data_IF_421548495588
#
_entry.id   IF_421548495588
#
_cell.length_a   1.000
_cell.length_b   1.000
_cell.length_c   1.000
_cell.angle_alpha   90.00
_cell.angle_beta   90.00
_cell.angle_gamma   90.00
#
_symmetry.space_group_name_H-M   'P 1'
#
loop_
_entity.id
_entity.type
_entity.pdbx_description
1 polymer ?
#
# COMPACT_ATOMS: atom_id res chain seq x y z
N UNK A 1 -65.13 20.50 25.56
CA UNK A 1 -64.17 20.02 24.33
C UNK A 1 -63.29 21.45 25.37
N UNK A 2 -61.78 20.61 25.52
CA UNK A 2 -60.29 21.23 26.24
C UNK A 2 -59.79 21.05 25.08
N UNK A 3 -59.47 22.44 24.22
CA UNK A 3 -58.51 22.57 23.55
C UNK A 3 -56.99 22.47 23.74
N UNK A 4 -56.54 20.99 23.43
CA UNK A 4 -54.96 21.41 23.90
C UNK A 4 -53.86 22.08 22.84
N UNK A 5 -53.38 22.89 24.20
CA UNK A 5 -52.46 24.44 23.34
C UNK A 5 -51.25 23.42 22.65
N UNK A 6 -51.10 24.08 21.83
CA UNK A 6 -49.78 23.82 20.87
C UNK A 6 -48.62 23.66 21.93
N UNK A 7 -47.95 22.89 22.08
CA UNK A 7 -46.61 22.83 22.52
C UNK A 7 -45.58 23.40 22.15
N UNK A 8 -45.34 25.22 22.63
CA UNK A 8 -43.96 26.00 21.96
C UNK A 8 -42.84 24.92 22.10
N UNK A 9 -42.15 25.14 20.60
CA UNK A 9 -41.17 24.47 20.31
C UNK A 9 -40.26 24.67 21.44
N UNK A 10 -39.06 24.37 21.86
CA UNK A 10 -37.78 24.62 22.64
C UNK A 10 -37.06 25.79 22.09
N UNK A 11 -36.39 27.04 22.52
CA UNK A 11 -35.92 27.93 21.80
C UNK A 11 -34.70 27.03 21.27
N UNK A 12 -34.00 27.30 20.40
CA UNK A 12 -33.26 26.71 19.27
C UNK A 12 -31.88 26.29 20.30
N UNK A 13 -31.26 26.54 20.72
CA UNK A 13 -29.95 26.95 21.97
C UNK A 13 -30.53 25.56 22.98
N UNK A 14 -31.80 25.25 22.86
CA UNK A 14 -32.34 23.94 24.54
C UNK A 14 -32.12 22.59 23.23
N UNK A 15 -32.46 22.57 22.05
CA UNK A 15 -32.53 21.02 21.34
C UNK A 15 -31.74 20.27 21.59
N UNK A 16 -31.70 19.22 21.98
CA UNK A 16 -31.18 17.93 22.08
C UNK A 16 -30.22 17.85 20.51
N UNK A 17 -28.34 17.86 20.86
CA UNK A 17 -27.72 17.76 19.10
C UNK A 17 -27.25 16.01 19.62
N UNK A 18 -28.31 15.96 17.93
CA UNK A 18 -28.45 14.56 17.89
C UNK A 18 -26.96 14.00 16.71
N UNK A 19 -26.47 13.07 17.06
CA UNK A 19 -25.42 12.85 16.06
C UNK A 19 -25.89 11.43 15.72
N UNK A 20 -25.48 11.39 14.38
CA UNK A 20 -25.13 9.88 14.12
C UNK A 20 -23.67 9.64 13.59
N UNK A 21 -23.40 8.10 13.83
CA UNK A 21 -22.37 7.84 13.79
C UNK A 21 -21.83 7.15 12.41
N UNK A 22 -22.01 6.67 11.42
CA UNK A 22 -21.26 6.57 10.52
C UNK A 22 -21.28 7.34 9.44
N UNK A 23 -20.17 8.13 9.12
CA UNK A 23 -20.01 9.02 8.11
C UNK A 23 -20.05 10.70 8.61
N UNK A 24 -20.59 10.96 9.64
CA UNK A 24 -20.82 11.99 10.24
C UNK A 24 -19.78 12.02 11.64
N UNK A 25 -20.05 11.02 12.89
CA UNK A 25 -18.76 10.89 13.82
C UNK A 25 -17.75 10.39 13.70
N UNK A 26 -17.73 9.31 12.79
CA UNK A 26 -16.39 8.86 12.20
C UNK A 26 -16.42 8.80 10.83
N UNK A 27 -15.60 8.94 9.73
CA UNK A 27 -15.42 9.27 8.77
C UNK A 27 -15.72 7.94 7.76
N UNK A 28 -15.79 6.70 8.54
CA UNK A 28 -16.02 5.22 7.71
C UNK A 28 -17.55 5.14 8.33
N UNK A 29 -17.86 3.80 8.01
CA UNK A 29 -18.93 2.82 8.32
C UNK A 29 -18.76 1.67 9.19
N UNK A 30 -19.06 1.52 10.30
CA UNK A 30 -18.94 0.41 10.61
C UNK A 30 -19.19 -0.77 10.52
N UNK A 31 -20.27 -0.63 9.83
CA UNK A 31 -20.81 -2.18 9.14
C UNK A 31 -19.36 -2.63 8.29
N UNK A 32 -19.25 -2.03 7.10
CA UNK A 32 -17.69 -2.60 6.35
C UNK A 32 -16.78 -2.97 6.74
N UNK A 33 -16.10 -1.78 8.21
CA UNK A 33 -15.41 -2.33 8.97
C UNK A 33 -15.55 -3.58 9.54
N UNK A 34 -17.07 -4.03 10.56
CA UNK A 34 -16.48 -4.93 10.66
C UNK A 34 -17.05 -6.19 9.87
N UNK A 35 -17.48 -6.02 9.00
CA UNK A 35 -17.45 -7.40 7.55
C UNK A 35 -15.83 -7.31 6.94
N UNK A 36 -15.15 -6.60 7.18
CA UNK A 36 -13.91 -6.86 6.54
C UNK A 36 -13.12 -7.64 7.87
N UNK A 37 -13.37 -7.06 8.89
CA UNK A 37 -12.32 -7.56 10.03
C UNK A 37 -13.09 -8.69 10.14
N UNK A 38 -14.46 -9.44 10.07
CA UNK A 38 -15.12 -10.77 9.88
C UNK A 38 -14.25 -11.53 9.11
N UNK A 39 -14.20 -11.03 7.65
CA UNK A 39 -13.48 -11.91 6.76
C UNK A 39 -12.33 -12.03 6.83
N UNK A 40 -11.46 -11.24 7.45
CA UNK A 40 -10.02 -11.30 7.88
C UNK A 40 -9.82 -12.34 8.53
N UNK A 41 -11.04 -12.24 9.75
CA UNK A 41 -10.45 -13.80 10.87
C UNK A 41 -11.16 -14.98 10.99
N UNK A 42 -12.12 -14.69 9.88
CA UNK A 42 -13.10 -16.14 9.49
C UNK A 42 -13.53 -16.06 7.96
N UNK A 43 -12.33 -15.71 7.59
CA UNK A 43 -12.62 -15.88 5.75
C UNK A 43 -13.94 -17.64 5.49
N UNK A 44 -13.87 -18.68 5.91
CA UNK A 44 -14.44 -19.57 5.81
C UNK A 44 -16.36 -18.89 5.83
N UNK A 45 -16.35 -17.91 6.53
CA UNK A 45 -17.69 -17.06 6.54
C UNK A 45 -18.16 -15.95 5.26
N UNK A 46 -17.36 -16.15 4.22
CA UNK A 46 -17.65 -15.16 3.07
C UNK A 46 -18.69 -15.84 2.34
N UNK A 47 -19.20 -16.96 2.31
CA UNK A 47 -20.40 -17.32 1.38
C UNK A 47 -22.03 -17.12 2.60
N UNK A 48 -21.24 -17.40 3.73
CA UNK A 48 -22.79 -16.96 4.73
C UNK A 48 -23.01 -15.24 4.65
N UNK A 49 -21.80 -14.59 4.73
CA UNK A 49 -22.31 -12.81 4.38
C UNK A 49 -23.30 -13.02 3.06
N UNK A 50 -23.13 -13.38 2.35
CA UNK A 50 -23.77 -12.90 0.56
C UNK A 50 -24.95 -13.55 1.28
N UNK A 51 -25.68 -15.06 2.03
CA UNK A 51 -26.59 -15.12 2.55
C UNK A 51 -27.34 -14.02 3.70
N UNK A 52 -26.76 -13.56 4.29
CA UNK A 52 -26.75 -12.94 5.47
C UNK A 52 -27.56 -11.47 5.02
N UNK A 53 -26.39 -11.04 3.71
CA UNK A 53 -26.93 -9.85 3.17
C UNK A 53 -28.39 -9.87 2.15
N UNK A 54 -29.02 -11.03 1.63
CA UNK A 54 -29.90 -11.43 1.09
C UNK A 54 -31.19 -11.20 2.11
N UNK A 55 -31.07 -11.53 3.44
CA UNK A 55 -31.77 -11.44 4.01
C UNK A 55 -32.38 -9.82 4.80
N UNK A 56 -31.43 -8.69 4.24
CA UNK A 56 -31.13 -7.89 4.38
C UNK A 56 -30.63 -6.85 5.23
N UNK A 57 -30.13 -5.85 4.95
CA UNK A 57 -28.93 -5.22 6.08
C UNK A 57 -28.92 -5.31 7.05
N UNK A 58 -30.36 -5.06 7.94
CA UNK A 58 -30.93 -5.04 9.41
C UNK A 58 -29.83 -6.30 9.75
N UNK A 59 -30.26 -7.82 9.39
CA UNK A 59 -29.80 -8.86 9.58
C UNK A 59 -28.25 -8.77 9.45
N UNK A 60 -27.87 -8.72 8.40
CA UNK A 60 -26.68 -8.59 8.28
C UNK A 60 -25.52 -7.84 9.30
N UNK A 61 -26.00 -6.48 9.72
CA UNK A 61 -25.35 -6.05 10.87
C UNK A 61 -25.27 -6.44 12.06
N UNK A 62 -27.12 -7.08 12.63
CA UNK A 62 -26.40 -7.99 13.28
C UNK A 62 -25.28 -9.26 13.64
N UNK A 63 -25.25 -9.77 12.48
CA UNK A 63 -24.99 -10.66 12.70
C UNK A 63 -23.38 -10.86 12.46
N UNK A 64 -22.73 -9.71 12.26
CA UNK A 64 -21.32 -9.30 12.25
C UNK A 64 -21.38 -8.79 13.14
N UNK A 65 -22.04 -7.77 14.14
CA UNK A 65 -21.36 -6.91 15.41
C UNK A 65 -21.84 -8.66 16.38
N UNK A 66 -22.45 -9.56 16.24
CA UNK A 66 -22.26 -10.70 16.54
C UNK A 66 -20.95 -11.51 17.27
N UNK A 67 -20.55 -11.54 15.84
CA UNK A 67 -19.23 -12.00 15.86
C UNK A 67 -17.77 -11.38 16.08
N UNK A 68 -18.01 -9.96 15.75
CA UNK A 68 -16.68 -9.53 15.87
C UNK A 68 -16.77 -8.22 16.45
N UNK A 69 -15.67 -7.97 17.45
CA UNK A 69 -15.62 -6.72 18.07
C UNK A 69 -14.90 -5.77 17.25
N UNK A 70 -15.30 -4.29 17.20
CA UNK A 70 -14.51 -3.35 16.73
C UNK A 70 -13.62 -2.84 17.48
N UNK A 71 -12.78 -2.87 17.80
CA UNK A 71 -11.38 -1.48 18.60
C UNK A 71 -12.12 0.00 18.17
N UNK A 72 -12.85 0.55 18.73
CA UNK A 72 -13.86 2.03 18.85
C UNK A 72 -12.58 2.91 19.07
N UNK A 73 -11.93 2.41 20.32
CA UNK A 73 -10.65 3.55 19.81
C UNK A 73 -9.59 3.73 18.85
N UNK A 74 -9.50 2.93 17.34
CA UNK A 74 -8.72 3.19 16.62
C UNK A 74 -9.55 4.02 15.13
N UNK A 75 -11.10 4.17 15.88
CA UNK A 75 -12.19 4.43 14.53
C UNK A 75 -11.59 5.90 14.59
N UNK A 76 -11.73 6.69 12.92
CA UNK A 76 -11.09 7.57 12.33
C UNK A 76 -12.15 8.73 12.76
N UNK A 77 -12.36 9.28 13.81
CA UNK A 77 -12.98 9.91 14.29
C UNK A 77 -13.30 11.51 13.74
N UNK A 78 -14.15 12.26 13.75
CA UNK A 78 -14.14 14.06 13.16
C UNK A 78 -13.35 14.32 14.72
N UNK A 79 -12.07 14.36 14.46
CA UNK A 79 -11.55 15.35 15.94
C UNK A 79 -12.22 16.70 16.07
N UNK A 80 -13.06 17.49 15.14
CA UNK A 80 -13.50 19.18 14.92
C UNK A 80 -14.69 18.96 15.66
N UNK A 81 -15.38 17.92 15.00
CA UNK A 81 -16.76 17.41 15.65
C UNK A 81 -16.57 16.98 17.26
N UNK A 82 -15.58 16.32 17.48
CA UNK A 82 -15.98 15.94 18.40
C UNK A 82 -15.77 16.72 20.11
N UNK A 83 -14.36 17.86 19.57
CA UNK A 83 -14.42 18.88 20.53
C UNK A 83 -15.43 19.87 20.23
N UNK A 84 -16.32 20.08 19.03
CA UNK A 84 -17.49 20.52 20.03
C UNK A 84 -18.63 20.29 20.19
N UNK A 85 -18.56 18.64 20.09
CA UNK A 85 -19.53 18.34 20.96
C UNK A 85 -19.65 18.23 22.51
N UNK A 86 -17.89 17.99 23.18
CA UNK A 86 -17.75 18.16 24.44
C UNK A 86 -17.84 19.88 24.62
N UNK A 87 -17.66 21.15 24.13
CA UNK A 87 -18.29 22.14 24.43
C UNK A 87 -19.48 22.58 24.44
N UNK A 88 -20.55 21.43 23.58
CA UNK A 88 -21.90 22.16 23.86
C UNK A 88 -22.42 21.00 24.75
N UNK A 89 -22.02 19.54 25.43
CA UNK A 89 -21.70 19.54 26.77
C UNK A 89 -21.74 20.33 27.50
N UNK A 90 -20.58 20.79 27.67
CA UNK A 90 -20.27 21.55 28.67
C UNK A 90 -21.19 22.84 29.38
N UNK A 91 -21.40 23.27 27.96
CA UNK A 91 -22.49 24.14 27.89
C UNK A 91 -24.04 23.88 28.65
N UNK A 92 -24.12 22.44 28.76
CA UNK A 92 -25.58 22.10 29.39
C UNK A 92 -26.37 21.46 28.69
N UNK A 93 -26.03 21.18 27.09
CA UNK A 93 -27.23 21.19 26.38
C UNK A 93 -26.91 18.98 26.30
N UNK A 94 -28.32 18.56 25.55
CA UNK A 94 -28.18 17.47 25.85
C UNK A 94 -27.41 16.78 24.36
N UNK A 95 -26.53 15.59 24.62
CA UNK A 95 -25.93 15.16 23.52
C UNK A 95 -26.30 13.71 22.83
N UNK A 96 -27.12 13.25 21.91
CA UNK A 96 -28.06 11.95 21.82
C UNK A 96 -26.69 11.06 20.75
N UNK A 97 -26.52 9.71 20.82
CA UNK A 97 -26.16 9.48 19.59
C UNK A 97 -27.07 8.37 18.63
N UNK A 98 -27.80 9.32 18.06
CA UNK A 98 -28.85 8.45 17.47
C UNK A 98 -28.43 7.85 15.84
N UNK A 99 -28.80 6.77 15.75
CA UNK A 99 -27.71 6.43 14.54
C UNK A 99 -28.47 4.52 13.92
N UNK A 100 -27.81 4.38 12.56
CA UNK A 100 -28.23 3.08 12.08
C UNK A 100 -27.55 2.58 12.73
N UNK A 101 -26.52 2.13 13.02
CA UNK A 101 -25.32 1.35 13.28
C UNK A 101 -26.17 0.40 14.57
N UNK A 102 -25.53 -0.91 14.88
CA UNK A 102 -26.01 -2.11 15.18
C UNK A 102 -25.77 -0.80 16.87
N UNK A 103 -26.41 -1.56 17.81
CA UNK A 103 -26.65 -1.48 19.01
C UNK A 103 -25.81 -1.57 20.07
N UNK A 104 -25.17 -2.59 19.35
CA UNK A 104 -23.66 -3.55 20.76
C UNK A 104 -22.33 -1.95 20.20
N UNK A 105 -22.11 -1.50 19.23
CA UNK A 105 -20.91 -0.89 18.50
C UNK A 105 -21.43 0.31 18.95
N UNK A 106 -23.01 1.00 18.97
CA UNK A 106 -22.96 2.44 19.80
C UNK A 106 -23.38 2.49 20.89
N UNK A 107 -23.70 1.55 21.39
CA UNK A 107 -23.36 1.85 23.18
C UNK A 107 -21.57 1.69 23.26
N UNK A 108 -20.51 0.83 22.76
CA UNK A 108 -19.07 0.92 22.65
C UNK A 108 -18.39 1.79 22.77
N UNK A 109 -19.28 2.67 21.22
CA UNK A 109 -19.03 4.14 21.20
C UNK A 109 -19.05 4.95 22.21
N UNK A 110 -20.22 5.11 22.84
CA UNK A 110 -20.72 6.38 23.65
C UNK A 110 -19.96 6.10 24.77
N UNK A 111 -20.09 4.85 25.38
CA UNK A 111 -18.97 4.55 26.96
C UNK A 111 -17.82 4.56 26.18
N UNK A 112 -16.92 4.62 25.21
CA UNK A 112 -15.12 5.38 25.03
C UNK A 112 -15.13 6.43 24.90
N UNK A 113 -16.83 7.22 24.37
CA UNK A 113 -16.20 8.71 24.43
C UNK A 113 -16.37 9.40 25.50
N UNK A 114 -17.78 8.42 26.40
CA UNK A 114 -18.54 9.57 27.39
C UNK A 114 -18.99 11.01 27.17
N UNK A 115 -19.75 10.99 25.75
CA UNK A 115 -19.98 12.43 25.69
C UNK A 115 -21.74 12.30 25.55
N UNK A 116 -21.83 10.87 25.28
CA UNK A 116 -23.65 11.02 25.23
C UNK A 116 -24.67 10.52 26.06
N UNK A 117 -25.38 11.49 26.28
CA UNK A 117 -26.90 11.21 27.95
C UNK A 117 -27.93 9.94 26.94
N UNK A 118 -27.93 9.91 25.77
CA UNK A 118 -28.85 8.78 25.44
C UNK A 118 -28.10 8.29 24.00
N UNK A 119 -28.35 6.75 24.20
CA UNK A 119 -28.22 5.89 22.53
C UNK A 119 -29.48 5.29 22.22
N UNK A 120 -29.63 6.25 20.75
CA UNK A 120 -30.81 5.41 19.79
C UNK A 120 -30.15 4.92 18.83
N UNK A 121 -30.20 3.64 18.72
CA UNK A 121 -29.82 2.83 17.90
C UNK A 121 -30.50 2.12 17.15
N UNK A 122 -30.42 0.88 16.08
CA UNK A 122 -30.96 0.02 14.96
C UNK A 122 -32.05 -0.01 15.82
N UNK A 123 -33.50 0.83 15.05
CA UNK A 123 -34.88 -0.01 15.25
C UNK A 123 -35.50 0.88 16.69
N UNK A 124 -34.80 2.03 16.72
CA UNK A 124 -35.38 3.06 18.15
C UNK A 124 -35.18 4.13 17.80
N UNK A 125 -36.20 4.69 16.50
CA UNK A 125 -35.80 6.60 16.06
C UNK A 125 -35.77 7.41 17.04
N UNK A 126 -34.97 8.63 17.17
CA UNK A 126 -34.74 9.95 18.14
C UNK A 126 -35.94 10.49 17.31
N UNK A 127 -37.01 10.54 18.00
CA UNK A 127 -38.37 11.28 17.59
C UNK A 127 -38.53 12.80 18.50
N UNK A 128 -37.65 12.72 19.21
CA UNK A 128 -37.76 14.29 19.79
C UNK A 128 -37.29 15.53 18.99
N UNK A 129 -37.74 16.46 19.01
CA UNK A 129 -37.13 17.74 18.22
C UNK A 129 -35.82 17.90 18.52
N UNK A 130 -35.09 17.92 17.44
CA UNK A 130 -33.77 17.73 17.23
C UNK A 130 -32.70 18.77 16.37
N UNK A 131 -31.22 19.19 16.65
CA UNK A 131 -30.41 19.94 16.13
C UNK A 131 -29.53 18.43 15.36
N UNK A 132 -29.33 18.53 14.13
CA UNK A 132 -28.87 17.28 13.53
C UNK A 132 -27.20 17.89 13.40
N UNK A 133 -26.61 16.91 13.92
CA UNK A 133 -24.62 17.26 13.96
C UNK A 133 -24.47 17.00 12.42
N UNK A 134 -23.66 17.64 12.19
CA UNK A 134 -23.08 17.76 10.81
C UNK A 134 -21.77 17.57 11.04
N UNK A 135 -21.28 16.87 9.65
CA UNK A 135 -19.33 16.75 9.85
C UNK A 135 -19.02 18.25 9.49
N UNK A 136 -17.85 18.41 9.87
CA UNK A 136 -16.83 19.73 10.46
C UNK A 136 -15.93 19.58 9.18
N UNK A 137 -15.56 18.30 8.92
CA UNK A 137 -14.25 18.64 7.93
C UNK A 137 -13.99 18.20 6.77
N UNK A 138 -13.90 19.35 5.81
CA UNK A 138 -13.81 19.47 4.30
C UNK A 138 -13.37 18.02 3.85
N UNK A 139 -13.99 17.38 2.42
CA UNK A 139 -13.26 16.33 2.15
C UNK A 139 -12.24 16.11 1.29
N UNK A 140 -11.25 15.92 1.35
CA UNK A 140 -10.33 16.31 0.21
C UNK A 140 -10.73 15.53 -1.10
N UNK A 141 -10.20 16.18 -2.02
CA UNK A 141 -10.03 16.11 -3.36
C UNK A 141 -10.19 14.43 -3.79
N UNK A 142 -11.03 14.37 -4.61
CA UNK A 142 -11.82 12.51 -4.87
C UNK A 142 -10.53 12.01 -5.64
N UNK A 143 -9.98 12.78 -6.60
CA UNK A 143 -8.72 12.25 -7.57
C UNK A 143 -7.53 11.80 -6.85
N UNK A 144 -7.23 12.85 -5.92
CA UNK A 144 -5.73 13.25 -5.35
C UNK A 144 -5.84 11.72 -4.03
N UNK A 145 -7.22 11.49 -3.38
CA UNK A 145 -7.43 10.51 -2.62
C UNK A 145 -7.34 9.18 -3.12
N UNK A 146 -7.95 8.83 -4.52
CA UNK A 146 -7.77 7.91 -5.45
C UNK A 146 -6.20 7.62 -5.93
N UNK A 147 -5.78 8.57 -6.46
CA UNK A 147 -4.21 8.22 -6.68
C UNK A 147 -3.13 7.85 -5.36
N UNK A 148 -3.75 8.55 -4.46
CA UNK A 148 -2.85 7.86 -3.11
C UNK A 148 -3.18 6.92 -3.01
N UNK A 149 -4.38 6.03 -3.22
CA UNK A 149 -5.14 4.90 -2.49
C UNK A 149 -4.63 3.82 -3.71
N UNK A 150 -4.25 4.13 -5.31
CA UNK A 150 -3.37 3.30 -6.11
C UNK A 150 -1.42 3.65 -5.69
N UNK A 151 -1.32 4.20 -5.08
CA UNK A 151 0.15 4.35 -4.69
C UNK A 151 0.35 4.67 -6.22
N UNK A 152 0.23 5.47 -7.03
CA UNK A 152 0.61 5.72 -8.20
C UNK A 152 2.36 5.88 -8.59
N UNK A 153 2.95 6.73 -7.12
CA UNK A 153 4.64 7.13 -7.17
C UNK A 153 5.57 5.30 -7.32
N UNK A 154 4.63 4.58 -7.03
CA UNK A 154 5.30 2.75 -6.58
C UNK A 154 5.29 1.90 -8.15
N UNK A 155 4.05 2.99 -8.80
CA UNK A 155 4.21 2.31 -10.00
C UNK A 155 5.99 2.69 -11.31
N UNK A 156 6.70 3.38 -10.30
CA UNK A 156 7.84 3.86 -11.11
C UNK A 156 8.97 2.39 -11.18
N UNK A 157 8.47 1.64 -10.12
CA UNK A 157 9.23 0.22 -9.94
C UNK A 157 9.23 -0.46 -11.11
N UNK A 158 7.91 -0.21 -12.20
CA UNK A 158 7.12 -1.37 -12.97
C UNK A 158 8.14 -0.34 -14.45
N UNK A 159 8.94 0.76 -14.37
CA UNK A 159 9.73 1.27 -15.23
C UNK A 159 10.75 0.21 -15.67
N UNK A 160 11.44 -0.68 -14.62
CA UNK A 160 11.86 -2.25 -15.21
C UNK A 160 11.36 -2.75 -16.49
N UNK A 161 10.31 -2.94 -16.58
CA UNK A 161 9.42 -3.62 -17.55
C UNK A 161 10.14 -3.29 -19.14
N UNK A 162 10.60 -2.09 -18.82
CA UNK A 162 11.32 -1.33 -19.63
C UNK A 162 12.83 -1.62 -20.59
N UNK A 163 13.65 -2.48 -19.41
CA UNK A 163 14.86 -2.62 -19.46
C UNK A 163 15.28 -3.40 -20.76
N UNK A 164 14.77 -4.57 -20.91
CA UNK A 164 14.43 -5.41 -22.20
C UNK A 164 14.19 -4.35 -23.32
N UNK A 165 13.78 -3.65 -23.84
CA UNK A 165 13.37 -2.87 -25.13
C UNK A 165 14.69 -2.11 -24.94
N UNK A 166 15.30 -1.46 -24.51
CA UNK A 166 16.25 -0.55 -24.01
C UNK A 166 17.68 -1.31 -24.33
N UNK A 167 17.79 -2.39 -23.98
CA UNK A 167 19.03 -3.32 -23.35
C UNK A 167 18.87 -3.79 -25.22
N UNK A 168 18.10 -4.19 -25.90
CA UNK A 168 18.08 -4.85 -26.93
C UNK A 168 17.84 -3.51 -28.62
N UNK A 169 18.40 -2.43 -28.20
CA UNK A 169 18.26 -1.38 -28.33
C UNK A 169 17.13 -0.98 -29.43
N UNK A 170 15.67 -1.23 -29.25
CA UNK A 170 14.29 -1.26 -29.89
C UNK A 170 13.87 -0.29 -29.22
N UNK A 171 13.87 0.60 -28.51
CA UNK A 171 12.95 1.64 -28.05
C UNK A 171 12.47 2.19 -29.10
N UNK A 172 12.97 2.86 -30.42
CA UNK A 172 12.34 3.29 -31.12
C UNK A 172 11.17 2.66 -31.54
N UNK A 173 11.35 0.86 -31.47
CA UNK A 173 10.31 0.59 -32.21
C UNK A 173 8.82 0.56 -31.63
N UNK A 174 7.81 1.39 -32.39
CA UNK A 174 6.43 1.70 -32.08
C UNK A 174 5.58 0.44 -31.35
N UNK A 175 5.35 -0.32 -32.22
CA UNK A 175 4.80 -1.74 -31.83
C UNK A 175 5.26 -2.38 -30.53
N UNK A 176 6.62 -2.18 -30.55
CA UNK A 176 7.08 -2.87 -29.20
C UNK A 176 7.13 -2.02 -27.69
N UNK A 177 7.21 -0.35 -28.29
CA UNK A 177 6.79 0.03 -27.16
C UNK A 177 5.59 0.41 -26.89
N UNK A 178 4.54 -0.23 -27.43
CA UNK A 178 2.85 0.03 -27.41
C UNK A 178 2.97 -1.85 -26.41
N UNK A 179 3.63 -2.28 -26.25
CA UNK A 179 3.45 -3.39 -25.53
C UNK A 179 4.35 -3.74 -24.34
N UNK A 180 4.86 -2.88 -24.49
CA UNK A 180 5.79 -2.41 -23.16
C UNK A 180 4.92 -1.82 -22.44
N UNK A 181 4.43 -0.50 -22.62
CA UNK A 181 3.29 0.43 -22.21
C UNK A 181 2.27 -0.64 -21.62
N UNK A 182 1.71 -1.59 -22.60
CA UNK A 182 0.92 -2.38 -22.18
C UNK A 182 0.71 -3.15 -21.00
N UNK A 183 2.40 -3.71 -20.73
CA UNK A 183 2.85 -4.64 -19.86
C UNK A 183 2.79 -3.81 -18.65
N UNK A 184 2.92 -2.55 -18.80
CA UNK A 184 3.74 -1.38 -17.64
C UNK A 184 2.34 -1.21 -16.81
N UNK A 185 1.37 -0.73 -17.79
CA UNK A 185 -0.22 -0.72 -17.03
C UNK A 185 -0.63 -1.42 -16.19
N UNK A 186 -0.77 -3.08 -16.87
CA UNK A 186 -1.22 -4.14 -16.60
C UNK A 186 -0.77 -4.49 -15.03
N UNK A 187 1.31 -4.31 -15.14
CA UNK A 187 1.54 -5.09 -13.86
C UNK A 187 0.98 -3.72 -12.93
N UNK A 188 1.33 -2.38 -13.19
CA UNK A 188 0.57 -1.49 -12.44
C UNK A 188 -0.53 -1.63 -11.87
N UNK A 189 -1.66 -2.05 -12.34
CA UNK A 189 -3.06 -2.07 -11.93
C UNK A 189 -2.96 -2.95 -11.16
N UNK A 190 -2.45 -4.29 -11.58
CA UNK A 190 -2.10 -5.57 -10.52
C UNK A 190 -1.86 -5.44 -9.61
N UNK A 191 -0.63 -4.50 -9.42
CA UNK A 191 0.24 -4.29 -8.35
C UNK A 191 -0.27 -3.33 -7.01
N UNK A 192 -1.10 -2.25 -7.64
CA UNK A 192 -2.03 -1.26 -6.91
C UNK A 192 -3.32 -2.59 -6.14
N UNK A 193 -4.13 -3.27 -7.09
CA UNK A 193 -4.58 -4.18 -6.71
C UNK A 193 -4.25 -4.78 -5.64
N UNK A 194 -3.16 -5.08 -5.30
CA UNK A 194 -2.21 -5.76 -4.20
C UNK A 194 -2.30 -5.05 -3.26
N UNK A 195 -2.06 -3.42 -3.62
CA UNK A 195 -2.10 -2.12 -2.15
C UNK A 195 -3.47 -2.34 -1.71
N UNK A 196 -4.17 -1.78 -2.52
CA UNK A 196 -5.38 -1.72 -1.83
C UNK A 196 -5.78 -2.69 -0.77
N UNK A 197 -6.06 -4.28 -1.59
CA UNK A 197 -5.92 -5.17 -0.14
C UNK A 197 -5.21 -5.34 0.68
N UNK A 198 -3.89 -5.27 0.99
CA UNK A 198 -3.35 -4.72 1.96
C UNK A 198 -3.70 -4.02 2.51
N UNK A 199 -3.63 -2.61 2.48
CA UNK A 199 -4.45 -0.98 3.30
C UNK A 199 -5.42 -1.56 3.77
N UNK A 200 -6.60 -2.04 2.99
CA UNK A 200 -7.66 -3.23 3.97
C UNK A 200 -7.19 -4.02 4.90
N UNK A 201 -6.63 -4.87 4.55
CA UNK A 201 -5.95 -5.86 5.52
C UNK A 201 -4.99 -5.23 6.97
N UNK A 202 -4.26 -4.27 6.76
CA UNK A 202 -3.70 -3.54 7.84
C UNK A 202 -4.23 -2.33 8.49
N UNK A 203 -5.72 -2.34 8.43
CA UNK A 203 -6.14 -1.13 8.65
C UNK A 203 -5.99 -0.91 10.28
N UNK A 204 -6.54 -1.63 11.26
CA UNK A 204 -6.00 -1.48 12.66
C UNK A 204 -4.82 -1.43 12.67
N UNK A 205 -3.37 -1.77 11.87
CA UNK A 205 -2.12 -1.39 12.52
C UNK A 205 -1.86 -0.50 11.87
N UNK A 206 -2.17 0.59 10.39
CA UNK A 206 -1.95 1.33 10.26
C UNK A 206 -2.54 2.59 10.65
N UNK A 207 -3.89 2.11 11.38
CA UNK A 207 -4.24 3.43 12.28
C UNK A 207 -3.02 3.57 13.77
N UNK A 208 -2.43 2.61 14.04
CA UNK A 208 -1.59 2.85 14.86
C UNK A 208 -0.21 3.50 14.74
N UNK A 209 -0.53 3.69 13.52
CA UNK A 209 1.61 3.88 12.60
C UNK A 209 1.49 5.01 12.58
N UNK A 210 2.47 5.96 13.36
CA UNK A 210 2.77 7.53 12.65
C UNK A 210 2.52 8.02 11.46
N UNK A 211 3.01 7.55 10.36
CA UNK A 211 2.89 7.83 9.26
C UNK A 211 1.92 7.23 8.57
N UNK A 212 1.67 5.61 8.72
CA UNK A 212 0.35 4.98 7.75
C UNK A 212 -1.26 5.38 8.08
N UNK A 213 -1.17 6.20 9.23
CA UNK A 213 -2.29 6.47 10.00
C UNK A 213 -3.28 7.73 8.98
N UNK A 214 -2.25 8.04 7.81
CA UNK A 214 -2.77 9.07 6.88
C UNK A 214 -2.99 8.64 5.82
N UNK A 215 -3.05 6.68 5.83
CA UNK A 215 -3.42 6.47 4.75
C UNK A 215 -5.18 6.56 4.17
N UNK A 216 -5.13 6.64 3.09
CA UNK A 216 -7.00 6.98 2.81
C UNK A 216 -8.01 6.05 3.27
N UNK A 217 -7.78 4.53 3.50
CA UNK A 217 -8.40 3.76 4.23
C UNK A 217 -8.37 4.00 5.58
N UNK A 218 -7.38 4.07 6.23
CA UNK A 218 -7.25 4.25 7.69
C UNK A 218 -7.62 5.30 8.57
N UNK A 219 -7.73 6.57 7.47
CA UNK A 219 -8.09 8.08 7.86
C UNK A 219 -9.36 8.11 7.60
N UNK A 220 -10.28 7.43 6.66
CA UNK A 220 -11.26 7.48 6.43
C UNK A 220 -11.90 8.61 5.31
N UNK A 221 -10.70 9.05 4.69
CA UNK A 221 -10.58 9.29 3.71
C UNK A 221 -11.15 8.69 2.53
N UNK A 222 -11.35 7.66 2.40
CA UNK A 222 -12.03 6.41 1.35
C UNK A 222 -12.53 5.74 2.20
N UNK A 223 -13.74 5.71 1.65
CA UNK A 223 -15.11 4.35 2.42
C UNK A 223 -14.18 2.97 2.21
N UNK A 224 -13.98 2.11 3.19
CA UNK A 224 -13.82 0.69 3.29
C UNK A 224 -14.40 -0.02 1.68
N UNK A 225 -15.32 -0.01 1.95
CA UNK A 225 -16.22 -0.58 1.00
C UNK A 225 -16.12 -0.30 -0.46
N UNK A 226 -15.26 1.28 -1.02
CA UNK A 226 -14.43 1.24 -1.93
C UNK A 226 -13.71 0.60 -2.08
N UNK A 227 -12.46 -0.19 -1.24
CA UNK A 227 -11.31 -0.54 -1.72
C UNK A 227 -12.04 -2.05 -1.96
N UNK A 228 -12.81 -2.38 -1.27
CA UNK A 228 -13.56 -3.59 -1.30
C UNK A 228 -13.68 -4.69 -3.13
N UNK A 229 -14.33 -3.24 -3.51
CA UNK A 229 -14.54 -2.57 -4.89
C UNK A 229 -13.51 -2.35 -5.89
N UNK A 230 -12.80 -1.58 -5.22
CA UNK A 230 -11.58 -1.18 -6.17
C UNK A 230 -10.61 -2.48 -6.62
N UNK A 231 -10.37 -3.01 -5.49
CA UNK A 231 -9.17 -4.04 -5.55
C UNK A 231 -9.31 -4.94 -6.80
N UNK A 232 -10.81 -5.88 -7.16
CA UNK A 232 -11.18 -6.96 -7.90
C UNK A 232 -11.28 -6.13 -8.84
N UNK A 233 -11.79 -4.81 -9.29
CA UNK A 233 -11.33 -4.09 -10.35
C UNK A 233 -10.01 -3.74 -10.87
N UNK A 234 -9.49 -3.46 -10.62
CA UNK A 234 -8.19 -3.27 -10.61
C UNK A 234 -7.01 -4.24 -11.11
N UNK A 235 -7.92 -5.76 -10.32
CA UNK A 235 -7.37 -6.97 -10.93
C UNK A 235 -7.40 -7.56 -12.41
N UNK A 236 -8.80 -7.42 -12.32
CA UNK A 236 -9.80 -7.36 -13.63
C UNK A 236 -9.24 -6.89 -14.93
N UNK A 237 -8.65 -5.41 -14.77
CA UNK A 237 -8.66 -4.18 -15.29
C UNK A 237 -7.22 -4.90 -15.90
N UNK A 238 -6.56 -4.97 -14.85
CA UNK A 238 -4.97 -5.59 -15.16
C UNK A 238 -5.17 -6.78 -16.13
N UNK A 239 -5.65 -7.97 -15.95
CA UNK A 239 -5.37 -9.15 -16.26
C UNK A 239 -6.28 -9.21 -18.06
N UNK A 240 -7.47 -7.96 -17.99
CA UNK A 240 -8.08 -7.48 -19.43
C UNK A 240 -6.92 -7.10 -20.17
N UNK A 241 -6.02 -6.44 -19.65
CA UNK A 241 -5.19 -5.80 -20.85
C UNK A 241 -4.04 -7.05 -20.78
N UNK A 242 -3.57 -7.94 -20.42
CA UNK A 242 -2.50 -8.71 -20.42
C UNK A 242 -3.09 -9.89 -21.33
N UNK A 243 -4.53 -9.90 -21.09
CA UNK A 243 -5.09 -10.77 -22.60
C UNK A 243 -4.50 -10.19 -24.05
N UNK A 244 -4.34 -8.63 -24.22
CA UNK A 244 -3.68 -8.34 -25.13
C UNK A 244 -1.96 -8.53 -25.65
N UNK A 245 -1.41 -9.13 -24.45
CA UNK A 245 -0.17 -9.44 -24.29
C UNK A 245 -0.40 -11.32 -24.37
N UNK A 246 1.17 -12.06 -24.85
CA UNK A 246 1.27 -13.45 -24.75
C UNK A 246 0.79 -13.80 -23.74
N UNK A 247 0.02 -15.00 -23.99
CA UNK A 247 -0.25 -15.65 -22.76
C UNK A 247 0.86 -16.20 -21.70
N UNK A 248 1.72 -16.37 -21.99
CA UNK A 248 2.89 -16.14 -20.54
C UNK A 248 3.46 -15.01 -19.98
N UNK A 249 2.81 -14.05 -20.53
CA UNK A 249 3.07 -12.59 -19.49
C UNK A 249 1.69 -12.61 -18.62
N UNK A 250 0.48 -13.35 -19.02
CA UNK A 250 -0.48 -13.44 -18.01
C UNK A 250 -0.06 -14.70 -17.25
N UNK A 251 0.06 -15.39 -17.44
CA UNK A 251 1.09 -16.64 -16.52
C UNK A 251 1.80 -15.85 -15.23
N UNK A 252 2.61 -15.11 -15.86
CA UNK A 252 3.54 -14.64 -14.94
C UNK A 252 2.46 -13.57 -14.15
N UNK A 253 2.17 -12.08 -14.81
CA UNK A 253 1.32 -11.94 -13.75
C UNK A 253 0.55 -12.13 -13.04
N UNK A 254 0.04 -13.34 -12.92
CA UNK A 254 -0.69 -15.01 -11.68
C UNK A 254 0.34 -14.80 -11.15
N UNK A 255 1.49 -15.47 -11.67
CA UNK A 255 2.33 -15.98 -10.42
C UNK A 255 3.08 -14.75 -9.66
N UNK A 256 2.97 -13.71 -10.12
CA UNK A 256 3.55 -11.87 -9.31
C UNK A 256 2.28 -11.82 -8.39
N UNK A 257 1.33 -12.22 -9.09
CA UNK A 257 0.51 -11.60 -7.73
C UNK A 257 0.21 -12.81 -6.61
N UNK A 258 -0.24 -13.90 -6.86
CA UNK A 258 -0.02 -14.90 -6.05
C UNK A 258 1.09 -14.81 -4.91
N UNK A 259 2.43 -14.45 -5.26
CA UNK A 259 4.22 -14.58 -4.26
C UNK A 259 3.89 -12.85 -4.23
N UNK A 260 3.01 -12.11 -4.37
CA UNK A 260 3.10 -10.79 -3.73
C UNK A 260 1.93 -11.11 -2.36
N UNK A 261 1.27 -11.69 -2.69
CA UNK A 261 0.20 -11.83 -1.58
C UNK A 261 0.25 -12.96 0.01
N UNK A 262 1.12 -13.64 -1.00
CA UNK A 262 1.97 -14.86 0.02
C UNK A 262 3.25 -14.10 0.57
N UNK A 263 3.80 -13.36 0.49
CA UNK A 263 4.69 -12.40 0.68
C UNK A 263 4.05 -11.33 2.02
N UNK A 264 2.88 -10.69 1.53
CA UNK A 264 2.13 -10.11 2.47
C UNK A 264 1.81 -10.65 3.43
N UNK A 265 1.45 -12.18 3.43
CA UNK A 265 0.72 -13.24 4.78
C UNK A 265 2.21 -13.68 5.70
N UNK A 266 2.50 -14.27 4.68
CA UNK A 266 3.89 -15.16 5.62
C UNK A 266 5.37 -14.57 5.21
N UNK A 267 5.60 -15.05 3.72
CA UNK A 267 6.71 -14.77 3.23
C UNK A 267 7.76 -13.82 3.79
N UNK A 268 7.29 -12.41 4.20
CA UNK A 268 7.58 -11.44 4.97
C UNK A 268 8.42 -11.78 6.53
N UNK A 269 7.86 -13.23 6.84
CA UNK A 269 7.92 -13.15 8.21
C UNK A 269 9.35 -13.80 8.41
N UNK A 270 9.78 -14.94 7.36
CA UNK A 270 10.50 -15.77 7.21
C UNK A 270 12.31 -15.23 7.27
N UNK A 271 13.02 -15.50 7.89
CA UNK A 271 14.84 -14.75 7.57
C UNK A 271 14.91 -14.89 6.33
N UNK A 272 15.65 -13.58 5.92
CA UNK A 272 16.31 -14.06 4.54
C UNK A 272 15.23 -14.06 3.05
N UNK A 273 14.23 -15.21 3.55
CA UNK A 273 13.49 -15.22 1.76
C UNK A 273 12.69 -14.19 1.79
N UNK A 274 12.03 -13.08 2.58
CA UNK A 274 11.42 -11.93 2.47
C UNK A 274 12.63 -10.63 1.58
N UNK A 275 13.75 -10.97 1.86
CA UNK A 275 14.91 -9.93 0.65
C UNK A 275 14.99 -10.94 -0.53
N UNK A 276 15.02 -12.27 -0.54
CA UNK A 276 15.37 -13.18 -1.86
C UNK A 276 13.79 -12.51 -2.90
N UNK A 277 12.76 -13.09 -1.86
CA UNK A 277 11.57 -12.92 -2.75
C UNK A 277 11.37 -11.60 -3.34
N UNK A 278 11.70 -10.11 -1.85
CA UNK A 278 11.69 -9.11 -2.89
C UNK A 278 12.51 -8.59 -4.10
N UNK A 279 13.72 -9.20 -3.63
CA UNK A 279 14.73 -9.06 -5.15
C UNK A 279 14.10 -9.83 -6.30
N UNK A 280 13.80 -10.95 -6.26
CA UNK A 280 12.86 -12.03 -7.61
C UNK A 280 11.49 -10.87 -7.96
N UNK A 281 10.75 -10.26 -7.35
CA UNK A 281 9.82 -9.50 -7.44
C UNK A 281 10.57 -8.66 -8.41
N UNK A 282 11.79 -7.84 -7.83
CA UNK A 282 12.08 -7.19 -8.85
C UNK A 282 12.41 -7.45 -9.98
N UNK A 283 13.60 -8.64 -10.22
CA UNK A 283 13.66 -9.14 -11.46
C UNK A 283 12.35 -10.22 -12.33
N UNK A 284 11.60 -9.86 -11.72
CA UNK A 284 10.26 -10.83 -12.55
C UNK A 284 10.00 -9.27 -13.44
N UNK A 285 9.75 -8.66 -13.02
CA UNK A 285 9.74 -7.05 -13.51
C UNK A 285 10.82 -7.26 -15.36
N UNK A 286 11.82 -7.12 -15.20
CA UNK A 286 12.43 -7.76 -16.23
C UNK A 286 12.29 -8.52 -17.06
N UNK A 287 11.52 -9.74 -16.29
CA UNK A 287 11.51 -10.94 -17.36
C UNK A 287 10.19 -10.47 -17.85
N UNK A 288 9.24 -10.06 -16.93
CA UNK A 288 7.29 -9.66 -17.65
C UNK A 288 7.96 -8.19 -18.80
N UNK A 289 9.15 -7.21 -19.06
CA UNK A 289 8.87 -6.72 -20.04
C UNK A 289 9.49 -7.94 -21.05
N UNK A 290 10.38 -8.85 -21.35
CA UNK A 290 11.17 -9.46 -21.77
C UNK A 290 10.06 -10.26 -22.64
N UNK A 291 8.75 -10.74 -21.96
CA UNK A 291 7.84 -11.51 -22.51
C UNK A 291 6.65 -10.71 -22.88
N UNK A 292 6.48 -9.35 -22.65
CA UNK A 292 5.48 -8.67 -23.27
C UNK A 292 6.00 -8.43 -24.98
N UNK A 293 7.25 -7.70 -24.78
CA UNK A 293 7.63 -7.65 -26.12
C UNK A 293 7.99 -8.68 -26.92
N UNK A 294 8.38 -9.84 -26.34
CA UNK A 294 9.02 -10.84 -27.20
C UNK A 294 10.37 -10.74 -27.48
N UNK A 295 11.03 -9.93 -27.30
CA UNK A 295 12.77 -10.11 -26.92
C UNK A 295 13.41 -11.02 -25.96
N UNK A 296 14.02 -11.67 -26.45
CA UNK A 296 15.01 -12.76 -25.43
C UNK A 296 16.02 -11.86 -24.82
N UNK A 297 15.97 -11.82 -23.70
CA UNK A 297 17.01 -11.18 -22.61
C UNK A 297 18.17 -12.22 -22.30
N UNK A 298 19.75 -11.88 -21.98
CA UNK A 298 20.49 -12.25 -21.71
C UNK A 298 20.54 -12.96 -20.40
N UNK A 299 20.50 -14.75 -20.29
CA UNK A 299 20.70 -14.64 -18.61
C UNK A 299 21.86 -13.88 -17.88
N UNK A 300 22.74 -12.95 -17.90
CA UNK A 300 23.92 -12.12 -17.83
C UNK A 300 23.18 -10.95 -17.11
N UNK A 301 22.00 -10.66 -18.22
CA UNK A 301 20.63 -9.26 -17.46
C UNK A 301 20.17 -9.46 -16.19
N UNK A 302 19.66 -11.05 -16.38
CA UNK A 302 18.61 -11.65 -14.85
C UNK A 302 20.07 -11.61 -13.77
N UNK A 303 21.05 -12.12 -14.29
CA UNK A 303 22.01 -12.78 -13.00
C UNK A 303 22.27 -11.63 -12.45
N UNK A 304 22.71 -10.54 -12.98
CA UNK A 304 22.91 -9.51 -12.31
C UNK A 304 21.83 -8.03 -12.33
N UNK A 305 20.69 -8.45 -12.60
CA UNK A 305 19.59 -7.89 -11.45
C UNK A 305 19.42 -8.44 -10.38
N UNK A 306 19.13 -9.69 -10.33
CA UNK A 306 19.09 -10.67 -9.05
C UNK A 306 19.70 -9.85 -8.09
N UNK A 307 21.27 -9.85 -8.28
CA UNK A 307 22.24 -9.81 -6.97
C UNK A 307 22.20 -8.15 -6.59
N UNK A 308 21.72 -7.12 -7.95
CA UNK A 308 22.06 -5.67 -7.65
C UNK A 308 20.13 -5.64 -6.85
N UNK A 309 18.90 -6.40 -6.90
CA UNK A 309 17.90 -6.28 -6.65
C UNK A 309 18.03 -6.92 -4.65
N UNK A 310 19.07 -7.95 -4.65
CA UNK A 310 19.22 -8.11 -3.54
C UNK A 310 20.16 -7.31 -2.47
N UNK A 311 20.89 -6.63 -3.05
CA UNK A 311 22.17 -5.79 -2.52
C UNK A 311 20.64 -4.54 -1.89
N UNK A 312 19.59 -4.07 -2.93
CA UNK A 312 18.82 -2.82 -2.58
C UNK A 312 18.01 -3.62 -1.51
N UNK A 313 17.23 -4.68 -2.03
CA UNK A 313 16.68 -5.27 -0.63
C UNK A 313 17.22 -5.68 0.81
N UNK A 314 18.34 -5.34 0.91
CA UNK A 314 18.79 -5.84 2.13
C UNK A 314 19.22 -4.25 2.40
N UNK A 315 19.39 -3.30 1.75
CA UNK A 315 19.65 -1.88 1.66
C UNK A 315 18.60 -1.26 2.76
N UNK A 316 17.21 -1.57 2.24
CA UNK A 316 16.10 -1.68 2.92
C UNK A 316 15.98 -2.68 4.26
N UNK A 317 16.39 -3.52 4.35
CA UNK A 317 16.26 -4.46 5.40
C UNK A 317 17.17 -4.01 6.90
N UNK A 318 18.37 -3.59 6.39
CA UNK A 318 19.45 -2.71 7.11
C UNK A 318 18.98 -1.31 8.02
N UNK A 319 17.72 -0.34 6.44
CA UNK A 319 17.68 0.89 7.84
C UNK A 319 16.72 0.30 8.69
N UNK A 320 15.97 -0.92 8.50
CA UNK A 320 14.71 -1.43 9.36
C UNK A 320 15.25 -2.08 11.20
N UNK A 321 16.70 -2.61 10.90
CA UNK A 321 17.35 -3.35 11.99
C UNK A 321 17.88 -1.72 12.15
N UNK A 322 18.74 -0.91 11.93
CA UNK A 322 19.50 0.07 12.78
C UNK A 322 18.13 0.78 13.16
N UNK A 323 16.55 0.78 12.90
CA UNK A 323 15.84 2.05 13.80
C UNK A 323 15.27 0.95 15.10
N UNK A 324 15.52 -0.32 15.04
CA UNK A 324 15.41 -1.28 16.16
C UNK A 324 16.42 -1.08 16.99
N UNK A 325 17.74 -1.13 16.71
CA UNK A 325 18.94 -0.88 17.50
C UNK A 325 18.93 0.58 17.98
N UNK A 326 18.76 2.01 17.55
CA UNK A 326 18.17 3.03 18.11
C UNK A 326 17.26 2.86 18.98
N UNK A 327 16.30 2.20 18.52
CA UNK A 327 15.19 2.35 19.42
C UNK A 327 15.05 1.79 20.71
N UNK A 328 16.48 0.79 20.61
CA UNK A 328 16.44 -0.19 21.90
C UNK A 328 15.45 -1.40 21.98
N UNK A 329 14.83 -1.80 20.86
CA UNK A 329 14.67 -3.07 20.65
C UNK A 329 14.91 -3.99 19.69
N UNK A 330 14.63 -5.17 20.38
CA UNK A 330 15.46 -6.45 20.62
C UNK A 330 14.77 -6.79 19.29
N UNK A 331 14.16 -6.91 18.63
CA UNK A 331 13.77 -7.78 17.45
C UNK A 331 12.57 -7.31 16.48
N UNK A 332 12.29 -7.38 15.14
CA UNK A 332 11.84 -6.80 14.37
C UNK A 332 10.32 -7.63 14.55
N UNK A 333 9.21 -6.66 14.80
CA UNK A 333 7.88 -7.53 14.95
C UNK A 333 7.09 -8.10 13.19
N UNK A 334 7.36 -9.69 13.35
CA UNK A 334 7.04 -10.87 12.53
C UNK A 334 7.60 -10.60 11.28
N UNK A 335 9.33 -9.95 11.41
CA UNK A 335 10.28 -10.52 10.28
C UNK A 335 11.29 -11.17 10.88
N UNK A 336 11.20 -11.94 12.09
CA UNK A 336 12.73 -12.60 12.23
C UNK A 336 13.86 -12.19 12.30
N UNK A 337 14.14 -11.14 12.51
CA UNK A 337 15.22 -10.09 12.69
C UNK A 337 15.04 -9.59 13.98
N UNK A 338 16.97 -9.40 14.08
CA UNK A 338 17.22 -8.79 15.71
C UNK A 338 18.44 -7.93 15.30
N UNK A 339 18.56 -6.62 16.65
CA UNK A 339 19.34 -5.70 16.21
C UNK A 339 20.51 -6.18 16.10
N UNK A 340 21.30 -7.19 16.79
CA UNK A 340 22.54 -7.80 16.09
C UNK A 340 22.76 -8.32 15.12
N UNK A 341 21.79 -8.62 13.90
CA UNK A 341 21.91 -8.59 12.60
C UNK A 341 23.05 -7.67 11.78
N UNK A 342 22.62 -6.65 11.79
CA UNK A 342 22.87 -5.08 11.41
C UNK A 342 24.51 -5.55 10.71
N UNK A 343 25.31 -6.05 11.03
CA UNK A 343 27.03 -5.88 10.79
C UNK A 343 26.83 -7.30 9.39
N UNK A 344 25.93 -8.07 10.26
CA UNK A 344 26.32 -9.56 8.96
C UNK A 344 25.44 -8.95 7.55
N UNK A 345 24.14 -8.28 8.01
CA UNK A 345 23.41 -7.85 6.73
C UNK A 345 24.18 -6.81 5.57
N UNK A 346 24.80 -5.88 6.51
CA UNK A 346 25.83 -5.08 6.02
C UNK A 346 26.36 -5.88 4.56
N UNK A 347 27.22 -6.73 5.60
CA UNK A 347 27.95 -7.67 4.39
C UNK A 347 27.51 -8.45 3.41
N UNK A 348 26.30 -9.05 3.84
CA UNK A 348 25.51 -9.91 2.77
C UNK A 348 25.37 -8.84 1.65
N UNK A 349 24.56 -7.82 1.74
CA UNK A 349 24.46 -6.36 1.30
C UNK A 349 25.40 -5.79 0.43
N UNK A 350 26.48 -5.63 0.49
CA UNK A 350 27.76 -4.62 -0.28
C UNK A 350 28.46 -5.67 -1.24
N UNK A 351 28.62 -7.28 -0.58
CA UNK A 351 28.98 -8.72 -1.65
C UNK A 351 27.93 -8.56 -2.51
N UNK A 352 26.64 -8.95 -2.45
CA UNK A 352 25.59 -8.95 -3.47
C UNK A 352 25.61 -7.80 -4.76
N UNK A 353 26.25 -6.28 -3.75
CA UNK A 353 26.15 -5.06 -4.90
C UNK A 353 27.33 -5.80 -5.53
N UNK A 354 28.65 -5.79 -5.18
CA UNK A 354 30.03 -5.79 -5.95
C UNK A 354 30.09 -7.27 -6.69
N UNK A 355 29.20 -8.26 -6.43
CA UNK A 355 28.30 -9.57 -7.36
C UNK A 355 28.17 -9.11 -8.46
N UNK A 356 27.18 -7.92 -8.39
CA UNK A 356 26.56 -7.45 -9.81
C UNK A 356 27.84 -6.87 -10.30
N UNK A 357 28.43 -6.01 -9.92
CA UNK A 357 29.50 -5.34 -10.84
C UNK A 357 30.33 -6.72 -11.76
N UNK A 358 30.83 -7.72 -10.25
CA UNK A 358 31.69 -8.66 -11.14
C UNK A 358 30.65 -9.27 -12.08
N UNK A 359 29.32 -9.67 -12.47
CA UNK A 359 28.74 -10.40 -13.63
C UNK A 359 28.61 -9.25 -14.47
N UNK A 360 28.67 -8.37 -14.45
CA UNK A 360 28.49 -6.96 -15.68
C UNK A 360 30.13 -7.06 -16.10
N UNK A 361 30.92 -7.10 -14.98
CA UNK A 361 32.16 -7.03 -15.74
C UNK A 361 32.46 -8.61 -16.89
N UNK A 362 32.04 -10.04 -16.69
CA UNK A 362 31.13 -10.86 -16.71
C UNK A 362 30.86 -11.03 -18.48
N UNK A 363 29.94 -10.16 -18.25
CA UNK A 363 29.16 -9.88 -19.30
C UNK A 363 29.56 -9.09 -20.49
N UNK A 364 30.55 -8.05 -20.64
CA UNK A 364 31.24 -7.04 -21.26
C UNK A 364 32.00 -7.77 -21.82
N UNK A 365 32.87 -9.40 -21.46
CA UNK A 365 33.47 -10.14 -22.47
C UNK A 365 32.83 -10.75 -23.10
N UNK A 366 31.53 -11.27 -23.02
CA UNK A 366 30.31 -12.23 -23.77
C UNK A 366 30.35 -12.31 -25.46
N UNK A 367 30.52 -12.67 -26.07
CA UNK A 367 29.92 -12.59 -27.35
C UNK A 367 29.19 -12.26 -27.48
N UNK A 368 27.82 -11.90 -26.87
CA UNK A 368 26.87 -11.14 -27.26
C UNK A 368 27.06 -9.37 -27.35
N UNK A 369 27.68 -9.37 -26.21
CA UNK A 369 28.10 -7.54 -26.25
C UNK A 369 29.07 -7.65 -27.49
N UNK A 370 29.70 -8.29 -27.87
CA UNK A 370 30.81 -7.94 -28.79
C UNK A 370 30.14 -8.10 -30.38
N UNK A 371 28.66 -7.94 -30.85
CA UNK A 371 27.87 -8.24 -31.99
C UNK A 371 27.34 -7.06 -31.57
N UNK A 372 26.66 -6.34 -30.46
CA UNK A 372 25.80 -5.24 -29.90
C UNK A 372 26.20 -3.89 -30.43
N UNK A 373 28.11 -4.00 -29.60
CA UNK A 373 28.86 -2.94 -29.37
C UNK A 373 29.91 -2.34 -30.69
N UNK A 374 30.14 -1.62 -31.28
CA UNK A 374 30.98 -1.21 -32.22
C UNK A 374 32.45 -1.20 -30.99
N UNK A 375 32.54 -0.68 -30.06
CA UNK A 375 33.53 -0.75 -29.17
C UNK A 375 33.39 -0.90 -27.91
N UNK A 376 33.42 -2.38 -27.51
CA UNK A 376 33.06 -2.76 -26.42
C UNK A 376 33.94 -2.63 -25.30
N UNK A 377 34.59 -2.55 -25.43
CA UNK A 377 36.14 -2.27 -24.68
C UNK A 377 35.59 -0.39 -23.31
N UNK A 378 34.83 0.09 -24.17
CA UNK A 378 34.51 1.73 -23.31
C UNK A 378 33.48 0.88 -22.72
N UNK A 379 32.80 -0.02 -22.63
CA UNK A 379 32.21 -0.86 -20.99
C UNK A 379 32.36 -1.03 -20.49
N UNK A 380 33.81 -1.01 -19.98
CA UNK A 380 34.57 -1.15 -19.34
C UNK A 380 34.21 -0.26 -17.84
N UNK A 381 34.19 0.97 -18.53
CA UNK A 381 33.68 2.07 -17.64
C UNK A 381 32.43 2.32 -17.12
N UNK A 382 31.50 1.23 -17.18
CA UNK A 382 30.14 1.24 -16.31
C UNK A 382 30.72 0.22 -14.99
N UNK A 383 31.87 -0.69 -14.75
CA UNK A 383 32.38 -0.90 -13.69
C UNK A 383 32.14 -0.06 -12.43
N UNK A 384 33.04 0.84 -12.56
CA UNK A 384 33.60 1.74 -11.66
C UNK A 384 32.70 2.62 -11.43
N UNK A 385 31.91 3.14 -12.27
CA UNK A 385 30.42 3.81 -12.57
C UNK A 385 29.69 3.30 -11.16
N UNK A 386 29.07 2.20 -11.46
CA UNK A 386 28.65 0.92 -10.80
C UNK A 386 29.03 0.53 -9.06
N UNK A 387 30.54 0.16 -9.31
CA UNK A 387 31.14 0.52 -8.14
C UNK A 387 30.71 1.73 -6.95
N UNK A 388 31.13 2.77 -7.63
CA UNK A 388 30.88 4.20 -6.93
C UNK A 388 29.68 4.54 -6.04
N UNK A 389 28.49 4.12 -7.43
CA UNK A 389 26.86 3.80 -7.01
C UNK A 389 26.50 2.77 -6.02
N UNK A 390 26.82 1.89 -5.89
CA UNK A 390 26.76 0.98 -4.83
C UNK A 390 27.13 0.79 -3.53
N UNK A 391 28.70 1.14 -3.98
CA UNK A 391 29.49 1.84 -2.61
C UNK A 391 28.92 3.17 -1.70
N UNK A 392 28.39 4.34 -2.59
CA UNK A 392 27.63 5.66 -1.60
C UNK A 392 26.56 4.53 -1.31
N UNK A 393 25.39 4.18 -2.47
CA UNK A 393 24.38 3.73 -1.49
C UNK A 393 24.49 3.08 -0.05
N UNK A 394 25.54 2.17 0.24
CA UNK A 394 25.36 1.68 1.01
C UNK A 394 26.14 2.24 2.56
N UNK A 395 26.76 3.54 1.98
CA UNK A 395 27.45 4.32 2.83
C UNK A 395 26.17 5.34 3.27
N UNK A 396 25.80 6.13 2.45
CA UNK A 396 24.76 6.63 3.00
C UNK A 396 23.54 5.69 3.99
N UNK A 397 23.06 4.15 3.50
CA UNK A 397 22.19 3.70 4.31
C UNK A 397 22.92 3.20 5.62
N UNK A 398 24.44 3.25 5.54
CA UNK A 398 24.88 3.13 6.89
C UNK A 398 25.33 4.11 8.12
N UNK A 399 24.94 5.50 7.34
CA UNK A 399 24.56 6.80 8.00
C UNK A 399 23.13 7.26 8.31
N UNK A 400 21.91 6.33 7.71
CA UNK A 400 21.11 6.85 8.67
C UNK A 400 19.96 7.70 7.28
N UNK A 401 20.55 7.54 5.89
CA UNK A 401 20.39 8.08 5.18
C UNK A 401 19.30 8.46 4.23
N UNK A 402 19.64 6.87 4.02
CA UNK A 402 18.10 5.98 2.97
C UNK A 402 17.65 5.22 3.96
N UNK A 403 16.03 6.04 3.83
CA UNK A 403 15.08 5.97 4.86
C UNK A 403 13.73 5.45 4.14
N UNK A 404 13.90 5.44 2.81
CA UNK A 404 12.74 5.35 1.80
C UNK A 404 12.86 3.55 1.13
N UNK A 405 12.11 3.29 0.06
CA UNK A 405 12.74 1.65 -0.98
C UNK A 405 13.68 2.25 -2.02
N UNK A 406 15.07 1.92 -1.86
CA UNK A 406 16.12 2.00 -2.46
C UNK A 406 16.14 2.51 -3.90
N UNK A 407 14.94 1.88 -4.80
CA UNK A 407 15.05 2.15 -5.99
C UNK A 407 14.06 3.54 -6.23
N UNK A 408 13.02 3.66 -4.73
CA UNK A 408 12.81 5.16 -4.77
C UNK A 408 13.72 6.55 -4.52
N UNK A 409 14.44 6.00 -3.87
CA UNK A 409 15.52 6.50 -3.94
C UNK A 409 16.83 7.30 -4.72
N UNK A 410 16.66 6.26 -5.47
CA UNK A 410 17.88 6.73 -6.62
C UNK A 410 17.14 7.11 -8.01
N UNK A 411 15.86 7.17 -7.51
CA UNK A 411 14.99 8.19 -8.28
C UNK A 411 14.61 10.00 -7.95
N UNK A 412 15.35 10.08 -6.79
CA UNK A 412 15.15 11.42 -6.15
C UNK A 412 16.07 12.21 -5.99
N UNK A 413 17.30 10.88 -5.51
CA UNK A 413 18.84 11.62 -5.46
C UNK A 413 19.53 11.97 -6.67
N UNK A 414 19.69 13.11 -6.59
CA UNK A 414 21.13 13.78 -7.66
C UNK A 414 21.96 13.26 -8.29
N UNK A 415 22.84 12.55 -7.36
CA UNK A 415 23.96 12.02 -7.54
C UNK A 415 23.42 10.53 -8.43
N UNK A 416 22.62 9.82 -8.06
CA UNK A 416 21.93 8.61 -8.44
C UNK A 416 22.13 9.15 -9.71
N UNK A 417 21.04 10.56 -10.66
CA UNK A 417 21.29 10.78 -11.86
C UNK A 417 21.89 11.37 -12.59
N UNK A 418 23.21 11.79 -12.25
CA UNK A 418 24.40 12.16 -12.32
C UNK A 418 25.08 10.75 -12.84
N UNK A 419 25.26 9.72 -12.02
CA UNK A 419 25.64 8.49 -12.01
C UNK A 419 25.13 7.90 -13.15
N UNK A 420 23.58 7.50 -13.16
CA UNK A 420 22.85 6.99 -14.37
C UNK A 420 23.25 7.92 -15.68
N UNK A 421 23.45 9.65 -15.60
CA UNK A 421 24.17 9.79 -17.03
C UNK A 421 25.48 9.32 -17.60
N UNK A 422 25.55 9.29 -16.54
CA UNK A 422 27.48 8.96 -16.96
C UNK A 422 27.19 7.28 -17.22
N UNK A 423 26.83 6.33 -16.87
CA UNK A 423 26.56 4.68 -17.58
C UNK A 423 25.72 4.90 -18.88
N UNK A 424 25.46 5.99 -18.83
CA UNK A 424 24.48 6.23 -20.39
C UNK A 424 24.98 6.95 -21.38
N UNK A 425 25.82 7.47 -21.30
CA UNK A 425 27.27 8.02 -22.24
C UNK A 425 28.24 7.54 -22.05
N UNK A 426 28.78 6.07 -21.42
CA UNK A 426 29.35 4.52 -21.76
C UNK A 426 28.79 3.99 -22.65
N UNK A 427 27.23 3.95 -22.26
CA UNK A 427 27.01 2.62 -23.35
C UNK A 427 26.50 3.31 -25.13
N UNK A 428 26.35 4.96 -24.99
CA UNK A 428 26.22 5.41 -26.46
C UNK A 428 27.13 5.48 -26.66
N UNK A 429 28.64 6.17 -26.15
CA UNK A 429 30.20 5.75 -26.72
C UNK A 429 30.26 4.61 -27.14
N UNK A 430 29.81 3.31 -26.62
CA UNK A 430 30.18 1.99 -26.62
C UNK A 430 29.17 1.35 -28.40
N UNK A 431 28.40 2.17 -28.19
CA UNK A 431 27.51 1.68 -29.43
C UNK A 431 27.87 2.02 -31.14
#
# INVERSE_FOLDING_TARGET
MRMASPTASPPQDMRPLAVELDGVLVHTNTLHEGLLRLLKLQPYLAPAVLAWSLRGPSFLRAEVARRVELDVALLPYDEVLLSHLSEEKARGRRVVLATSADRKVAEAVAAHLGLFDAVHARGEPFTEPHEEARRTAPSKPLARTLFKALRVHQWAKNILLFVPLLAAHKALDVPLLVQAVLGFVSFSLCASSVYVLNDLLDLDSDRKHPTKRRRPFASGDLPVSAGLWMAPLLLGSGAAMALLLPRVFLALLATYYAVTLAYSFYLKQVMMLDVLVLAGLYTVRIFGGSLAVGVPTSSWLFSFSMFLFLSLALVKRLSEVRRLRQANESAAPGRGYVAGDYEQLAILGVSSGYLSVLVLALYITSKEVTVLYLSPERLWLLCPVMLYWVGRVWLLAHRGLVNEDPLVFALKDKVSYVVGLIAMGVLLAAT
#
